data_IF_491164041556
#
_entry.id   IF_491164041556
#
_cell.length_a   1.000
_cell.length_b   1.000
_cell.length_c   1.000
_cell.angle_alpha   90.00
_cell.angle_beta   90.00
_cell.angle_gamma   90.00
#
_symmetry.space_group_name_H-M   'P 1'
#
loop_
_entity.id
_entity.type
_entity.pdbx_description
1 polymer ?
#
# COMPACT_ATOMS: atom_id res chain seq x y z
N UNK A 1 34.92 31.85 43.17
CA UNK A 1 33.68 30.66 42.16
C UNK A 1 34.61 29.40 41.73
N UNK A 2 34.44 28.49 41.90
CA UNK A 2 34.60 27.55 40.71
C UNK A 2 33.50 26.03 41.00
N UNK A 3 33.00 25.99 41.95
CA UNK A 3 31.18 25.07 42.32
C UNK A 3 30.73 24.94 41.27
N UNK A 4 30.24 26.12 40.25
CA UNK A 4 29.38 25.38 39.32
C UNK A 4 29.90 24.63 37.78
N UNK A 5 31.01 24.91 37.87
CA UNK A 5 31.61 23.79 36.86
C UNK A 5 31.48 22.33 36.84
N UNK A 6 31.86 21.91 38.34
CA UNK A 6 31.93 20.68 39.01
C UNK A 6 30.26 19.71 38.78
N UNK A 7 30.00 20.49 38.85
CA UNK A 7 28.05 19.91 38.60
C UNK A 7 27.50 20.07 36.94
N UNK A 8 28.38 20.90 36.45
CA UNK A 8 27.79 21.33 34.61
C UNK A 8 28.90 19.65 33.94
N UNK A 9 29.95 19.32 34.47
CA UNK A 9 30.14 17.72 33.79
C UNK A 9 29.10 16.59 34.53
N UNK A 10 29.07 15.97 35.00
CA UNK A 10 28.01 14.99 35.17
C UNK A 10 26.48 15.44 34.43
N UNK A 11 26.02 16.70 34.64
CA UNK A 11 25.03 16.83 33.89
C UNK A 11 24.77 16.76 32.73
N UNK A 12 25.80 17.32 31.72
CA UNK A 12 26.13 16.59 30.46
C UNK A 12 26.64 15.56 30.16
N UNK A 13 26.55 14.68 30.91
CA UNK A 13 26.90 13.31 30.76
C UNK A 13 25.82 12.62 31.15
N UNK A 14 24.80 12.69 31.55
CA UNK A 14 23.83 12.24 32.07
C UNK A 14 22.85 13.03 30.81
N UNK A 15 22.68 14.19 30.38
CA UNK A 15 21.76 14.90 29.20
C UNK A 15 22.22 13.84 27.91
N UNK A 16 23.79 13.68 27.59
CA UNK A 16 23.78 13.02 26.75
C UNK A 16 23.73 11.27 26.93
N UNK A 17 23.64 10.85 27.74
CA UNK A 17 23.07 9.68 28.13
C UNK A 17 21.38 9.24 27.56
N UNK A 18 20.66 10.32 28.06
CA UNK A 18 19.57 10.62 28.27
C UNK A 18 18.92 10.66 26.57
N UNK A 19 19.92 11.31 25.96
CA UNK A 19 20.02 11.53 24.76
C UNK A 19 19.91 10.13 23.94
N UNK A 20 20.95 9.16 23.90
CA UNK A 20 21.41 7.96 23.03
C UNK A 20 20.71 6.51 23.88
N UNK A 21 19.58 6.99 24.87
CA UNK A 21 18.61 5.93 25.65
C UNK A 21 17.87 5.51 24.18
N UNK A 22 17.34 6.10 23.77
CA UNK A 22 16.07 6.10 22.46
C UNK A 22 16.40 4.93 21.32
N UNK A 23 17.54 5.50 21.02
CA UNK A 23 18.00 4.70 20.07
C UNK A 23 18.81 3.29 20.54
N UNK A 24 18.80 2.81 21.76
CA UNK A 24 19.36 1.31 22.34
C UNK A 24 17.60 0.73 22.75
N UNK A 25 16.35 1.61 22.25
CA UNK A 25 15.36 0.45 22.71
C UNK A 25 14.57 0.35 21.30
N UNK A 26 15.65 0.99 19.85
CA UNK A 26 14.72 0.59 18.32
C UNK A 26 15.95 -0.03 18.06
N UNK A 27 16.95 0.02 18.50
CA UNK A 27 17.91 -1.17 17.84
C UNK A 27 18.16 -3.03 18.70
N UNK A 28 16.21 -2.96 19.14
CA UNK A 28 15.78 -4.28 19.41
C UNK A 28 16.24 -5.48 17.92
N UNK A 29 17.02 -6.83 18.62
CA UNK A 29 17.42 -7.30 17.09
C UNK A 29 15.82 -8.26 17.11
N UNK A 30 15.13 -7.92 15.58
CA UNK A 30 14.48 -8.67 14.88
C UNK A 30 14.27 -9.60 14.59
N UNK A 31 14.31 -10.71 15.57
CA UNK A 31 13.94 -12.20 15.16
C UNK A 31 12.47 -12.75 14.50
N UNK A 32 13.24 -12.98 12.91
CA UNK A 32 12.21 -13.72 12.15
C UNK A 32 11.48 -14.83 12.99
N UNK A 33 9.67 -14.59 12.99
CA UNK A 33 9.14 -16.18 13.17
C UNK A 33 9.44 -17.18 12.40
N UNK A 34 9.96 -18.48 12.55
CA UNK A 34 9.73 -19.11 12.33
C UNK A 34 8.51 -20.26 12.18
N UNK A 35 8.18 -21.17 11.07
CA UNK A 35 7.55 -21.74 10.84
C UNK A 35 7.30 -23.39 11.30
N UNK A 36 6.46 -24.23 10.84
CA UNK A 36 6.25 -25.58 11.93
C UNK A 36 7.61 -25.96 11.72
N UNK A 37 8.38 -26.27 10.55
CA UNK A 37 9.21 -27.29 10.34
C UNK A 37 11.12 -25.95 11.04
N UNK A 38 10.68 -24.92 11.38
CA UNK A 38 12.05 -24.42 11.96
C UNK A 38 12.65 -23.07 10.88
N UNK A 39 12.26 -23.06 9.28
CA UNK A 39 12.58 -22.04 8.54
C UNK A 39 11.77 -20.47 8.90
N UNK A 40 12.45 -20.46 8.42
CA UNK A 40 11.33 -18.31 8.60
C UNK A 40 10.42 -18.48 7.74
N UNK A 41 9.10 -17.77 8.75
CA UNK A 41 7.94 -17.99 8.65
C UNK A 41 7.60 -17.00 7.45
N UNK A 42 7.24 -16.93 5.92
CA UNK A 42 7.13 -16.06 5.00
C UNK A 42 5.43 -16.29 4.54
N UNK A 43 5.15 -17.27 5.49
CA UNK A 43 3.47 -17.24 5.21
C UNK A 43 2.35 -16.06 5.66
N UNK A 44 1.76 -15.41 4.83
CA UNK A 44 1.34 -14.26 4.88
C UNK A 44 0.23 -14.16 3.46
N UNK A 45 -0.86 -13.54 3.37
CA UNK A 45 -1.30 -12.88 2.13
C UNK A 45 -0.69 -11.83 1.33
N UNK A 46 -0.15 -12.28 0.71
CA UNK A 46 0.67 -11.69 -0.22
C UNK A 46 -0.04 -10.83 -1.78
N UNK A 47 -0.72 -9.76 -1.79
CA UNK A 47 -1.90 -9.56 -2.64
C UNK A 47 -1.03 -8.40 -3.64
N UNK A 48 -0.64 -8.52 -4.44
CA UNK A 48 -0.10 -8.00 -5.77
C UNK A 48 -1.04 -6.89 -6.60
N UNK A 49 -2.42 -7.37 -6.17
CA UNK A 49 -2.97 -6.41 -6.75
C UNK A 49 -3.06 -5.04 -6.30
N UNK A 50 -2.01 -4.09 -6.25
CA UNK A 50 -1.82 -2.37 -6.36
C UNK A 50 -2.50 -1.81 -7.46
N UNK A 51 -3.62 -1.59 -7.34
CA UNK A 51 -4.37 -0.46 -8.61
C UNK A 51 -3.39 0.90 -8.19
N UNK A 52 -2.46 0.94 -7.68
CA UNK A 52 -1.66 1.91 -7.38
C UNK A 52 -0.76 1.72 -8.29
N UNK A 53 -0.13 2.38 -9.55
CA UNK A 53 1.28 2.24 -9.75
C UNK A 53 2.58 2.50 -8.79
N UNK A 54 3.42 1.74 -8.97
CA UNK A 54 4.59 2.03 -8.07
C UNK A 54 5.25 3.44 -8.41
N UNK A 55 5.23 4.16 -9.63
CA UNK A 55 5.59 5.22 -9.87
C UNK A 55 4.54 6.57 -9.88
N UNK A 56 5.17 7.45 -9.28
CA UNK A 56 4.34 8.31 -8.97
C UNK A 56 3.66 9.07 -10.51
N UNK A 57 2.28 9.06 -10.54
CA UNK A 57 2.36 9.99 -11.89
C UNK A 57 2.79 11.42 -12.34
N UNK A 58 3.55 12.02 -13.04
CA UNK A 58 4.05 12.50 -13.42
C UNK A 58 3.01 14.08 -13.14
N UNK A 59 1.77 14.02 -13.61
CA UNK A 59 0.72 15.03 -12.86
C UNK A 59 0.94 15.28 -12.01
N UNK A 60 1.60 14.70 -10.64
CA UNK A 60 1.09 15.09 -9.22
C UNK A 60 2.26 15.26 -8.53
N UNK A 61 3.59 15.57 -9.67
CA UNK A 61 5.01 16.02 -9.08
C UNK A 61 5.43 15.26 -7.68
N UNK A 62 5.48 16.48 -6.92
CA UNK A 62 6.23 16.46 -5.42
C UNK A 62 5.28 16.04 -4.57
N UNK A 63 3.88 16.67 -4.63
CA UNK A 63 2.84 16.84 -4.14
C UNK A 63 2.19 15.73 -2.89
N UNK A 64 2.34 15.69 -2.10
CA UNK A 64 2.19 14.38 -1.09
C UNK A 64 0.89 13.77 -1.21
N UNK A 65 -0.13 14.90 -1.11
CA UNK A 65 -1.82 14.36 -1.21
C UNK A 65 -2.52 14.88 -2.26
N UNK A 66 -3.69 14.30 -2.52
CA UNK A 66 -4.84 14.44 -3.44
C UNK A 66 -5.30 15.94 -3.28
N UNK A 67 -6.03 17.17 -3.62
CA UNK A 67 -6.62 16.95 -3.26
C UNK A 67 -8.59 17.04 -2.97
N UNK A 68 -9.15 17.33 -2.25
CA UNK A 68 -10.71 17.17 -2.38
C UNK A 68 -11.71 16.83 -4.19
N UNK A 69 -11.26 17.90 -4.83
CA UNK A 69 -11.72 17.47 -5.88
C UNK A 69 -11.30 16.55 -7.01
N UNK A 70 -9.69 16.39 -6.64
CA UNK A 70 -9.08 15.33 -7.44
C UNK A 70 -9.29 13.73 -7.04
N UNK A 71 -9.60 13.68 -5.47
CA UNK A 71 -9.98 12.04 -4.80
C UNK A 71 -11.23 12.24 -5.40
N UNK A 72 -12.40 12.90 -5.51
CA UNK A 72 -13.66 12.75 -5.98
C UNK A 72 -13.92 12.56 -7.54
N UNK A 73 -12.73 13.00 -8.06
CA UNK A 73 -12.63 12.57 -9.58
C UNK A 73 -12.27 10.69 -9.33
N UNK A 74 -11.05 10.64 -9.04
CA UNK A 74 -10.71 9.16 -9.45
C UNK A 74 -11.81 8.49 -8.26
N UNK A 75 -12.36 8.04 -7.19
CA UNK A 75 -13.45 7.46 -6.95
C UNK A 75 -14.46 7.75 -7.78
N UNK A 76 -15.23 8.90 -8.36
CA UNK A 76 -16.35 8.85 -9.56
C UNK A 76 -15.56 8.10 -10.80
N UNK A 77 -14.77 7.53 -11.29
CA UNK A 77 -13.64 6.60 -12.44
C UNK A 77 -14.03 5.47 -11.73
N UNK A 78 -13.69 5.45 -10.60
CA UNK A 78 -14.11 4.08 -10.19
C UNK A 78 -15.22 3.20 -10.24
N UNK A 79 -15.86 3.82 -9.76
CA UNK A 79 -17.19 4.08 -9.48
C UNK A 79 -17.93 3.76 -10.62
N UNK A 80 -17.49 4.35 -11.42
CA UNK A 80 -18.47 4.56 -13.00
C UNK A 80 -17.91 3.09 -14.12
N UNK A 81 -16.15 2.95 -13.88
CA UNK A 81 -15.28 1.75 -14.48
C UNK A 81 -16.35 0.01 -13.70
N UNK A 82 -16.89 0.30 -12.23
CA UNK A 82 -17.18 -0.94 -11.64
C UNK A 82 -19.28 -0.87 -12.33
N UNK A 83 -19.52 0.05 -12.40
CA UNK A 83 -21.13 0.11 -13.43
C UNK A 83 -20.80 -0.38 -14.59
N UNK A 84 -19.76 0.11 -15.59
CA UNK A 84 -19.54 -1.00 -17.06
C UNK A 84 -19.35 -2.31 -16.66
N UNK A 85 -18.60 -2.52 -15.82
CA UNK A 85 -18.35 -3.93 -15.88
C UNK A 85 -19.72 -4.51 -15.52
N UNK A 86 -20.49 -4.30 -14.52
CA UNK A 86 -21.46 -4.95 -14.16
C UNK A 86 -22.96 -5.07 -15.31
N UNK A 87 -22.42 -4.10 -16.08
CA UNK A 87 -23.26 -4.66 -17.08
C UNK A 87 -23.28 -5.04 -18.01
N UNK A 88 -21.91 -4.63 -18.63
CA UNK A 88 -20.89 -6.21 -19.38
C UNK A 88 -21.35 -7.26 -18.83
N UNK A 89 -21.65 -7.91 -17.60
CA UNK A 89 -21.49 -9.03 -17.29
C UNK A 89 -23.41 -9.68 -17.61
N UNK A 90 -23.71 -8.37 -16.79
CA UNK A 90 -25.38 -8.80 -17.29
C UNK A 90 -25.28 -8.94 -18.48
N UNK A 91 -25.01 -8.51 -19.65
CA UNK A 91 -25.26 -8.56 -20.78
C UNK A 91 -24.94 -9.99 -21.38
N UNK A 92 -23.27 -9.88 -20.96
CA UNK A 92 -23.24 -11.38 -21.50
C UNK A 92 -23.76 -12.58 -20.61
N UNK A 93 -24.12 -12.84 -19.78
CA UNK A 93 -24.80 -13.92 -19.04
C UNK A 93 -25.96 -14.04 -19.65
N UNK A 94 -26.81 -12.94 -20.14
CA UNK A 94 -27.95 -12.91 -20.94
C UNK A 94 -27.94 -13.75 -21.93
N UNK A 95 -26.41 -13.38 -23.10
CA UNK A 95 -26.29 -13.97 -24.07
C UNK A 95 -25.42 -15.71 -23.69
N UNK A 96 -24.82 -16.18 -22.84
CA UNK A 96 -24.13 -16.97 -23.25
C UNK A 96 -25.01 -18.26 -22.92
N UNK A 97 -26.17 -18.20 -22.91
CA UNK A 97 -27.14 -19.41 -22.63
C UNK A 97 -28.05 -19.89 -23.81
N UNK A 98 -27.68 -18.19 -24.87
CA UNK A 98 -28.46 -18.40 -26.53
C UNK A 98 -27.27 -18.71 -27.24
N UNK A 99 -26.31 -18.10 -27.55
CA UNK A 99 -24.95 -17.86 -28.44
C UNK A 99 -23.44 -18.55 -27.79
N UNK A 100 -22.33 -19.02 -28.30
CA UNK A 100 -21.19 -19.85 -28.12
C UNK A 100 -21.02 -18.20 -28.27
N UNK A 101 -20.04 -17.67 -26.94
CA UNK A 101 -19.12 -16.85 -26.94
C UNK A 101 -17.21 -16.81 -25.99
N UNK A 102 -16.63 -16.76 -27.22
CA UNK A 102 -15.10 -16.59 -26.81
C UNK A 102 -14.79 -15.50 -25.40
N UNK A 103 -15.78 -14.79 -24.87
CA UNK A 103 -15.45 -13.85 -24.14
C UNK A 103 -15.37 -14.59 -22.44
N UNK A 104 -14.87 -14.60 -21.94
CA UNK A 104 -14.32 -15.20 -20.18
C UNK A 104 -15.19 -14.70 -19.14
N UNK A 105 -16.13 -13.13 -19.68
CA UNK A 105 -16.81 -12.67 -18.69
C UNK A 105 -16.19 -11.75 -17.59
N UNK A 106 -16.87 -11.91 -16.49
CA UNK A 106 -15.62 -11.70 -15.47
C UNK A 106 -14.59 -11.70 -14.43
N UNK A 107 -13.98 -13.29 -15.37
CA UNK A 107 -13.01 -14.03 -15.16
C UNK A 107 -11.63 -13.02 -15.29
N UNK A 108 -12.01 -12.38 -16.62
CA UNK A 108 -10.60 -11.34 -16.29
C UNK A 108 -10.88 -9.89 -15.91
N UNK A 109 -11.87 -9.70 -15.60
CA UNK A 109 -12.25 -8.42 -14.89
C UNK A 109 -11.30 -7.94 -13.50
N UNK A 110 -10.95 -9.43 -12.89
CA UNK A 110 -10.11 -8.91 -11.54
C UNK A 110 -8.48 -8.62 -12.45
N UNK A 111 -8.46 -8.59 -13.29
CA UNK A 111 -6.86 -8.09 -13.96
C UNK A 111 -6.76 -7.18 -14.93
N UNK A 112 -7.81 -6.42 -15.21
CA UNK A 112 -8.20 -5.26 -16.24
C UNK A 112 -8.04 -3.87 -14.81
N UNK A 113 -6.90 -3.59 -14.09
CA UNK A 113 -7.64 -2.27 -13.55
C UNK A 113 -8.12 -1.05 -14.19
N UNK A 114 -7.27 -1.49 -15.13
CA UNK A 114 -6.99 -0.27 -16.34
C UNK A 114 -8.21 -0.35 -17.23
N UNK A 115 -8.24 1.15 -17.50
CA UNK A 115 -9.34 1.89 -18.57
C UNK A 115 -9.11 1.32 -20.24
N UNK A 116 -8.13 -0.04 -19.86
CA UNK A 116 -8.14 -0.55 -21.03
C UNK A 116 -8.48 -1.42 -21.76
N UNK A 117 -8.97 -1.40 -22.92
CA UNK A 117 -9.61 -2.75 -23.38
C UNK A 117 -8.37 -3.84 -23.57
N UNK A 118 -8.59 -5.04 -23.24
CA UNK A 118 -7.64 -6.16 -23.60
C UNK A 118 -8.03 -5.89 -24.82
N UNK A 119 -6.81 -6.22 -26.32
CA UNK A 119 -7.24 -6.66 -27.59
C UNK A 119 -8.10 -8.23 -27.77
#
# INVERSE_FOLDING_TARGET
>A
MPVDQRLKRPACRLLISSLFFPCLLLAQEYSVPNDEFGYPDFNGVWNFNDSTPFERQPGFGEREFLNAEELAAKYARLGAGQQRRDRREEALSQRILEEPTDDTGAYNSFWSFYDESFP
#
